data_IF_477487749000
#
_entry.id   IF_477487749000
#
_cell.length_a   1.000
_cell.length_b   1.000
_cell.length_c   1.000
_cell.angle_alpha   90.00
_cell.angle_beta   90.00
_cell.angle_gamma   90.00
#
_symmetry.space_group_name_H-M   'P 1'
#
loop_
_entity.id
_entity.type
_entity.pdbx_description
1 polymer ?
#
# COMPACT_ATOMS: atom_id res chain seq x y z
N UNK A 1 -7.44 17.40 0.43
CA UNK A 1 -7.55 16.29 1.34
C UNK A 1 -7.44 16.94 2.48
N UNK A 2 -7.98 16.90 3.65
CA UNK A 2 -8.23 17.61 5.34
C UNK A 2 -7.30 16.55 5.78
N UNK A 3 -6.20 17.09 6.62
CA UNK A 3 -5.65 16.39 7.73
C UNK A 3 -6.78 16.54 9.08
N UNK A 4 -7.54 15.32 9.59
CA UNK A 4 -7.95 15.68 11.26
C UNK A 4 -6.99 14.77 12.42
N UNK A 5 -7.26 15.18 13.39
CA UNK A 5 -6.69 14.89 14.85
C UNK A 5 -5.03 15.43 15.03
N UNK A 6 -4.07 14.76 15.35
CA UNK A 6 -3.07 14.93 16.16
C UNK A 6 -1.60 15.32 15.48
N UNK A 7 -0.62 14.95 15.74
CA UNK A 7 0.87 15.21 14.80
C UNK A 7 1.18 14.25 13.78
N UNK A 8 1.36 14.83 12.71
CA UNK A 8 1.84 14.23 11.82
C UNK A 8 3.25 13.08 11.92
N UNK A 9 3.34 11.70 11.13
CA UNK A 9 4.56 10.84 12.03
C UNK A 9 5.16 10.59 10.19
N UNK A 10 5.81 11.81 9.34
CA UNK A 10 6.35 11.99 8.67
C UNK A 10 7.52 11.22 8.23
N UNK A 11 7.83 10.44 7.51
CA UNK A 11 9.06 10.22 6.81
C UNK A 11 9.98 11.12 6.21
N UNK A 12 11.24 10.90 6.01
CA UNK A 12 12.32 11.87 5.43
C UNK A 12 12.41 11.18 4.05
N UNK A 13 13.18 12.55 2.57
CA UNK A 13 13.51 12.00 1.67
C UNK A 13 14.71 11.11 1.91
N UNK A 14 15.23 10.85 2.59
CA UNK A 14 16.85 10.41 2.86
C UNK A 14 16.20 8.74 3.33
N UNK A 15 14.93 8.36 4.25
CA UNK A 15 14.46 7.31 4.35
C UNK A 15 14.05 6.42 3.46
N UNK A 16 13.32 7.26 2.29
CA UNK A 16 12.18 6.59 1.41
C UNK A 16 13.66 6.70 0.11
N UNK A 17 14.73 7.44 -0.08
CA UNK A 17 15.66 7.24 -0.92
C UNK A 17 16.54 6.26 -0.54
N UNK A 18 16.73 5.59 0.75
CA UNK A 18 17.32 4.42 1.55
C UNK A 18 16.35 3.07 0.81
N UNK A 19 15.47 3.75 1.35
CA UNK A 19 14.55 2.19 0.78
C UNK A 19 14.20 2.02 -0.12
N UNK A 20 14.29 2.48 -1.59
CA UNK A 20 14.46 2.38 -2.78
C UNK A 20 15.69 1.56 -3.06
N UNK A 21 16.67 2.38 -2.60
CA UNK A 21 18.29 1.49 -2.91
C UNK A 21 18.11 0.06 -2.09
N UNK A 22 17.32 -0.22 -1.48
CA UNK A 22 17.23 -1.23 -0.41
C UNK A 22 16.41 -2.27 -1.41
N UNK A 23 15.47 -2.03 -1.74
CA UNK A 23 14.41 -2.59 -2.21
C UNK A 23 15.00 -2.99 -4.14
N UNK A 24 16.10 -2.49 -4.69
CA UNK A 24 16.56 -1.91 -5.71
C UNK A 24 15.40 -1.62 -6.85
N UNK A 25 14.30 -0.83 -6.20
CA UNK A 25 13.10 -0.06 -7.08
C UNK A 25 12.66 1.29 -6.77
N UNK A 26 12.23 2.20 -7.54
CA UNK A 26 11.60 3.44 -7.12
C UNK A 26 10.22 2.63 -6.38
N UNK A 27 9.55 4.01 -5.59
CA UNK A 27 8.41 3.42 -5.54
C UNK A 27 7.53 3.90 -6.09
N UNK A 28 6.02 3.68 -6.28
CA UNK A 28 4.66 4.18 -7.49
C UNK A 28 5.12 5.73 -7.08
N UNK A 29 4.36 6.14 -8.13
CA UNK A 29 4.13 7.78 -8.09
C UNK A 29 3.65 8.20 -7.05
N UNK A 30 3.95 9.36 -6.41
CA UNK A 30 3.15 9.83 -5.71
C UNK A 30 3.15 9.64 -3.96
N UNK A 31 4.19 8.42 -4.13
CA UNK A 31 4.23 7.42 -2.79
C UNK A 31 5.17 8.60 -1.81
N UNK A 32 6.20 9.02 -2.25
CA UNK A 32 7.20 9.50 -1.56
C UNK A 32 6.76 10.91 -1.26
N UNK A 33 5.80 11.62 -1.92
CA UNK A 33 5.13 12.66 -1.50
C UNK A 33 3.97 12.27 0.07
N UNK A 34 3.40 11.36 -0.60
CA UNK A 34 2.19 10.80 0.44
C UNK A 34 3.23 11.00 1.93
N UNK A 35 4.35 10.09 2.19
CA UNK A 35 4.80 9.89 3.22
C UNK A 35 5.47 11.02 3.65
N UNK A 36 6.34 11.80 3.11
CA UNK A 36 6.76 13.39 3.19
C UNK A 36 5.78 14.23 4.01
N UNK A 37 4.22 14.37 4.00
CA UNK A 37 3.43 15.22 3.53
C UNK A 37 2.41 14.65 4.77
N UNK A 38 2.05 13.79 4.59
CA UNK A 38 1.01 13.01 5.17
C UNK A 38 1.42 12.06 6.56
N UNK A 39 2.25 10.92 5.91
CA UNK A 39 3.07 10.18 6.49
C UNK A 39 2.19 9.10 7.37
N UNK A 40 2.63 8.66 8.56
CA UNK A 40 1.65 7.26 8.87
C UNK A 40 -0.02 7.66 9.26
N UNK A 41 -0.69 7.25 8.91
CA UNK A 41 -2.11 7.44 9.33
C UNK A 41 -3.09 6.46 8.42
N UNK A 42 -4.54 6.92 8.33
CA UNK A 42 -5.48 6.09 7.81
C UNK A 42 -6.08 7.41 7.14
N UNK A 43 -6.46 7.05 5.43
CA UNK A 43 -7.11 7.76 4.65
C UNK A 43 -8.50 7.11 3.91
N UNK A 44 -9.06 8.12 3.74
CA UNK A 44 -9.98 7.63 3.79
C UNK A 44 -11.68 7.27 5.08
N UNK A 45 -11.12 7.84 5.93
CA UNK A 45 -12.24 7.42 6.87
C UNK A 45 -12.07 6.02 7.47
N UNK A 46 -10.96 5.54 7.50
CA UNK A 46 -10.73 4.27 7.77
C UNK A 46 -10.32 3.43 6.96
N UNK A 47 -9.99 3.38 5.96
CA UNK A 47 -10.35 2.49 5.14
C UNK A 47 -8.43 2.12 4.76
N UNK A 48 -7.64 3.06 4.13
CA UNK A 48 -6.62 2.88 3.83
C UNK A 48 -5.47 3.08 4.44
N UNK A 49 -4.62 2.00 4.54
CA UNK A 49 -2.84 2.33 5.30
C UNK A 49 -1.81 2.58 4.36
N UNK A 50 -1.36 3.17 4.21
CA UNK A 50 -0.17 3.68 3.53
C UNK A 50 1.34 3.17 4.31
N UNK A 51 1.84 1.93 3.75
CA UNK A 51 3.55 1.84 4.99
C UNK A 51 4.67 2.53 4.30
N UNK A 52 4.92 3.13 5.68
CA UNK A 52 5.70 4.28 5.65
C UNK A 52 7.47 3.23 5.15
N UNK A 53 8.61 3.40 4.81
CA UNK A 53 9.63 3.15 3.83
C UNK A 53 10.11 2.13 5.59
N UNK A 54 10.47 2.71 6.39
CA UNK A 54 10.87 1.34 8.05
C UNK A 54 9.82 0.18 8.14
N UNK A 55 8.70 0.50 8.05
CA UNK A 55 7.62 -0.34 8.11
C UNK A 55 7.49 -1.56 6.52
N UNK A 56 7.87 -0.87 5.33
CA UNK A 56 7.69 -1.59 4.14
C UNK A 56 9.01 -2.53 4.35
N UNK A 57 10.04 -2.61 5.40
CA UNK A 57 11.49 -2.92 5.28
C UNK A 57 11.92 -3.85 6.75
N UNK A 58 11.02 -3.26 8.09
CA UNK A 58 11.36 -3.96 9.26
C UNK A 58 9.84 -4.30 9.99
N UNK A 59 8.70 -3.75 9.49
CA UNK A 59 7.51 -3.58 9.90
C UNK A 59 7.23 -5.41 10.11
N UNK A 60 6.20 -5.00 11.31
CA UNK A 60 5.28 -6.81 10.93
C UNK A 60 4.93 -7.29 9.91
N UNK A 61 4.77 -6.57 9.09
CA UNK A 61 4.22 -7.15 7.60
C UNK A 61 5.13 -6.33 6.68
N UNK A 62 6.47 -6.64 6.54
CA UNK A 62 7.27 -6.37 5.79
C UNK A 62 7.59 -7.37 4.80
N UNK A 63 8.20 -6.82 3.57
CA UNK A 63 8.29 -7.20 2.64
C UNK A 63 8.85 -8.34 2.30
N UNK A 64 9.89 -8.75 3.03
CA UNK A 64 10.01 -10.49 3.52
C UNK A 64 9.22 -11.22 3.92
N UNK A 65 8.76 -10.50 4.94
CA UNK A 65 7.49 -11.54 5.71
C UNK A 65 6.22 -12.06 4.76
N UNK A 66 5.78 -10.91 4.12
CA UNK A 66 4.55 -10.52 3.17
C UNK A 66 5.09 -11.66 2.15
N UNK A 67 6.32 -12.06 1.26
CA UNK A 67 6.60 -12.96 0.33
C UNK A 67 6.53 -13.84 0.75
N UNK A 68 6.96 -14.40 1.78
CA UNK A 68 7.03 -15.79 2.53
C UNK A 68 5.78 -15.93 2.86
N UNK A 69 4.68 -15.63 3.10
CA UNK A 69 3.50 -15.66 3.52
C UNK A 69 2.49 -16.30 2.31
N UNK A 70 3.03 -15.14 1.08
CA UNK A 70 2.41 -15.37 -0.06
C UNK A 70 2.76 -16.70 -0.79
N UNK A 71 4.28 -17.13 -0.80
CA UNK A 71 4.85 -18.34 -1.33
C UNK A 71 4.09 -19.65 -0.38
N UNK A 72 3.89 -19.45 0.49
CA UNK A 72 3.34 -20.31 1.33
C UNK A 72 1.37 -21.06 1.23
N UNK A 73 0.72 -19.28 1.00
CA UNK A 73 -0.79 -19.18 1.08
C UNK A 73 -0.78 -18.36 -0.04
N UNK A 74 -1.50 -19.00 -1.02
CA UNK A 74 -2.13 -18.13 -2.11
C UNK A 74 -3.62 -18.22 -2.27
N UNK A 75 -4.01 -17.15 -2.57
CA UNK A 75 -5.73 -17.24 -2.71
C UNK A 75 -6.55 -16.88 -4.00
N UNK A 76 -5.35 -15.78 -4.52
CA UNK A 76 -5.74 -15.00 -5.67
C UNK A 76 -6.26 -16.36 -7.11
N UNK A 77 -5.87 -17.71 -7.01
CA UNK A 77 -5.71 -18.55 -7.87
C UNK A 77 -4.90 -18.14 -9.45
N UNK A 78 -5.11 -18.63 -10.22
CA UNK A 78 -4.97 -18.51 -11.61
C UNK A 78 -5.22 -17.24 -12.02
N UNK A 79 -5.13 -15.71 -10.98
CA UNK A 79 -5.58 -14.67 -11.87
C UNK A 79 -4.09 -14.21 -13.15
N UNK A 80 -5.08 -13.34 -14.24
CA UNK A 80 -3.63 -13.10 -15.56
C UNK A 80 -2.93 -12.06 -14.88
N UNK A 81 -3.43 -11.43 -14.42
CA UNK A 81 -2.60 -9.67 -13.29
C UNK A 81 -1.66 -10.18 -12.43
N UNK A 82 -1.59 -11.67 -11.52
CA UNK A 82 -0.45 -11.54 -10.58
C UNK A 82 -0.94 -13.20 -10.30
N UNK A 83 0.18 -14.16 -10.85
CA UNK A 83 0.39 -15.37 -10.72
C UNK A 83 1.24 -15.48 -9.20
N UNK A 84 1.19 -16.41 -8.72
CA UNK A 84 1.73 -17.13 -7.41
C UNK A 84 3.31 -16.66 -7.97
N UNK A 85 3.92 -17.56 -8.84
CA UNK A 85 5.38 -17.04 -8.88
C UNK A 85 5.79 -16.19 -8.73
N UNK A 86 5.11 -14.98 -9.27
CA UNK A 86 5.32 -13.46 -9.59
C UNK A 86 5.22 -12.82 -8.48
N UNK A 87 4.33 -12.90 -7.71
CA UNK A 87 3.93 -12.66 -6.39
C UNK A 87 5.31 -12.29 -5.80
N UNK A 88 6.23 -13.32 -5.58
CA UNK A 88 7.43 -13.23 -4.87
C UNK A 88 8.36 -11.34 -5.24
N UNK A 89 8.00 -11.18 -6.29
CA UNK A 89 8.75 -9.88 -7.05
C UNK A 89 7.89 -8.82 -6.33
N UNK A 90 6.87 -9.18 -5.67
CA UNK A 90 6.48 -7.63 -5.53
C UNK A 90 6.85 -6.91 -4.45
N UNK A 91 6.25 -5.67 -4.10
CA UNK A 91 6.68 -4.97 -3.14
C UNK A 91 5.32 -4.54 -2.10
N UNK A 92 4.62 -4.86 -1.25
CA UNK A 92 4.09 -4.45 -0.73
C UNK A 92 3.74 -3.19 0.34
N UNK A 93 2.70 -2.01 -0.47
CA UNK A 93 2.88 -0.54 0.17
C UNK A 93 2.18 -0.27 0.97
N UNK A 94 0.41 -1.37 1.09
CA UNK A 94 -0.21 -0.79 2.78
C UNK A 94 -1.30 -1.98 1.89
N UNK A 95 -1.98 -1.56 3.22
CA UNK A 95 -3.10 -2.69 2.85
C UNK A 95 -4.66 -1.80 3.12
N UNK A 96 -5.38 -2.61 3.19
CA UNK A 96 -6.98 -1.57 4.05
C UNK A 96 -7.04 -2.26 5.32
N UNK A 97 -7.93 -1.70 6.33
CA UNK A 97 -8.91 -1.97 7.59
C UNK A 97 -9.26 -3.40 7.39
N UNK A 98 -9.84 -3.76 6.03
CA UNK A 98 -10.47 -4.77 6.00
C UNK A 98 -9.88 -6.19 5.32
N UNK A 99 -7.99 -5.52 5.18
CA UNK A 99 -7.06 -6.69 4.62
C UNK A 99 -7.21 -6.98 3.32
N UNK A 100 -7.35 -5.91 2.49
CA UNK A 100 -7.18 -6.07 1.05
C UNK A 100 -5.72 -5.39 0.98
N UNK A 101 -4.36 -5.77 0.22
CA UNK A 101 -3.58 -5.68 0.56
C UNK A 101 -3.01 -4.69 -1.09
N UNK A 102 -2.46 -4.05 -0.82
CA UNK A 102 -1.66 -3.24 -2.41
C UNK A 102 -0.03 -3.30 -2.13
N UNK A 103 -0.01 -3.70 -3.50
CA UNK A 103 1.39 -4.12 -3.63
C UNK A 103 1.77 -3.59 -5.11
N UNK A 104 2.93 -3.43 -5.58
CA UNK A 104 3.37 -2.88 -7.08
C UNK A 104 4.78 -4.03 -7.42
N UNK A 105 4.99 -4.14 -8.89
CA UNK A 105 5.94 -4.90 -9.16
C UNK A 105 6.82 -3.69 -9.48
N UNK A 106 8.40 -4.33 -9.15
CA UNK A 106 9.66 -3.68 -9.74
C UNK A 106 9.84 -2.87 -10.97
N UNK A 107 9.51 -4.23 -11.70
CA UNK A 107 9.16 -3.84 -13.03
C UNK A 107 7.99 -3.00 -13.88
N UNK A 108 7.73 -2.11 -13.20
CA UNK A 108 6.16 -1.72 -13.40
C UNK A 108 5.63 -0.69 -12.10
N UNK A 109 6.45 -0.05 -11.42
CA UNK A 109 6.25 0.74 -10.20
C UNK A 109 4.56 1.67 -10.10
N UNK A 110 4.32 2.06 -11.31
CA UNK A 110 3.10 2.62 -11.38
C UNK A 110 1.98 2.34 -11.59
N UNK A 111 2.08 1.12 -11.29
CA UNK A 111 1.01 -0.07 -11.61
C UNK A 111 0.72 -0.71 -10.21
N UNK A 112 -0.49 -0.43 -9.32
CA UNK A 112 -0.49 -0.92 -8.01
C UNK A 112 -1.65 -2.09 -8.33
N UNK A 113 -1.28 -3.10 -7.72
CA UNK A 113 -2.34 -4.50 -8.17
C UNK A 113 -3.04 -4.41 -6.99
N UNK A 114 -4.33 -4.27 -6.61
CA UNK A 114 -5.12 -4.41 -5.00
C UNK A 114 -5.14 -5.74 -4.79
N UNK A 115 -5.23 -6.41 -4.16
CA UNK A 115 -5.23 -8.08 -3.61
C UNK A 115 -6.85 -8.16 -2.62
N UNK A 116 -7.55 -8.35 -3.04
CA UNK A 116 -8.81 -8.30 -2.45
C UNK A 116 -8.59 -9.28 -1.59
N UNK A 117 -8.97 -9.32 0.28
CA UNK A 117 -9.25 -10.23 0.91
C UNK A 117 -10.15 -11.19 0.24
N UNK A 118 -11.36 -11.03 0.21
CA UNK A 118 -13.06 -11.75 0.00
C UNK A 118 -13.13 -12.52 -1.13
N UNK A 119 -12.12 -11.11 -2.37
CA UNK A 119 -12.00 -12.09 -4.06
C UNK A 119 -10.90 -12.20 -4.51
N UNK A 120 -11.28 -13.62 -5.25
CA UNK A 120 -9.90 -14.12 -5.93
C UNK A 120 -9.60 -13.07 -7.17
N UNK A 121 -10.35 -11.68 -7.21
CA UNK A 121 -10.15 -10.66 -8.69
C UNK A 121 -8.75 -10.04 -8.18
N UNK A 122 -8.03 -10.25 -8.50
CA UNK A 122 -6.79 -8.76 -8.31
C UNK A 122 -7.16 -8.01 -9.38
N UNK A 123 -7.01 -6.61 -9.06
CA UNK A 123 -7.37 -5.58 -9.79
C UNK A 123 -6.18 -4.53 -9.78
N UNK A 124 -5.93 -4.34 -11.30
CA UNK A 124 -4.72 -3.05 -11.51
C UNK A 124 -5.00 -1.67 -11.83
N UNK A 125 -4.38 -0.90 -10.63
CA UNK A 125 -4.81 0.74 -10.71
C UNK A 125 -3.79 1.29 -11.36
N UNK A 126 -3.47 1.72 -12.64
CA UNK A 126 -2.37 2.93 -12.82
C UNK A 126 -2.32 4.14 -12.50
N UNK A 127 -1.18 4.73 -12.19
CA UNK A 127 -0.76 6.34 -12.04
C UNK A 127 -0.98 6.21 -10.81
N UNK A 128 -0.02 5.28 -10.26
CA UNK A 128 0.63 5.08 -8.95
C UNK A 128 -0.16 5.46 -7.78
N UNK A 129 0.64 5.95 -6.71
CA UNK A 129 -0.23 5.57 -5.29
C UNK A 129 -1.64 6.51 -4.93
N UNK A 130 -1.61 7.72 -5.45
CA UNK A 130 -2.35 7.99 -4.99
C UNK A 130 -4.02 7.69 -6.07
N UNK A 131 -3.56 7.63 -7.43
CA UNK A 131 -4.86 7.04 -8.09
C UNK A 131 -5.36 5.49 -7.47
N UNK A 132 -4.49 4.91 -6.75
CA UNK A 132 -4.65 3.53 -6.32
C UNK A 132 -5.96 3.82 -5.05
N UNK A 133 -5.47 4.57 -4.26
CA UNK A 133 -6.24 5.21 -3.06
C UNK A 133 -7.61 5.85 -3.29
N UNK A 134 -7.49 6.73 -4.73
CA UNK A 134 -8.68 7.40 -5.10
C UNK A 134 -9.83 6.07 -5.64
N UNK A 135 -9.09 4.82 -6.50
CA UNK A 135 -9.91 3.67 -6.98
C UNK A 135 -10.22 3.25 -5.43
N UNK A 136 -9.41 2.75 -4.86
CA UNK A 136 -10.23 2.11 -3.36
C UNK A 136 -11.48 2.81 -2.71
N UNK A 137 -11.45 4.33 -3.25
CA UNK A 137 -12.53 5.02 -2.42
C UNK A 137 -13.85 4.92 -3.18
N UNK A 138 -13.50 4.77 -4.21
CA UNK A 138 -14.69 5.24 -5.09
C UNK A 138 -15.24 4.22 -6.43
N UNK A 139 -14.44 3.38 -6.43
CA UNK A 139 -14.83 1.85 -7.31
C UNK A 139 -15.79 1.36 -7.29
N UNK A 140 -16.73 1.20 -5.93
CA UNK A 140 -17.21 0.13 -5.33
C UNK A 140 -16.80 -1.43 -5.47
N UNK A 141 -15.62 -1.56 -6.21
CA UNK A 141 -15.19 -3.12 -5.76
C UNK A 141 -14.73 -3.95 -5.01
N UNK A 142 -13.95 -3.52 -4.29
CA UNK A 142 -13.74 -4.27 -3.19
C UNK A 142 -14.05 -3.50 -1.66
N UNK A 143 -14.55 -2.37 -1.64
CA UNK A 143 -15.29 -2.07 -0.44
C UNK A 143 -16.55 -0.98 -1.18
N UNK A 144 -18.02 -0.64 -0.32
CA UNK A 144 -18.89 0.12 -0.69
C UNK A 144 -17.66 1.56 -1.07
N UNK A 145 -18.52 2.69 -2.15
CA UNK A 145 -17.96 3.39 -1.84
C UNK A 145 -17.93 4.38 -0.66
N UNK A 146 -16.73 5.11 -0.50
CA UNK A 146 -17.25 5.93 0.23
C UNK A 146 -17.05 8.01 0.22
N UNK A 147 -17.65 8.57 0.63
CA UNK A 147 -17.56 9.79 0.69
C UNK A 147 -16.46 11.05 1.02
N UNK A 148 -15.68 10.23 2.45
CA UNK A 148 -14.77 10.79 3.23
C UNK A 148 -13.72 10.39 2.28
N UNK A 149 -12.59 11.79 2.39
CA UNK A 149 -11.38 12.29 2.01
C UNK A 149 -10.62 12.43 3.29
N UNK A 150 -10.80 12.06 4.26
CA UNK A 150 -9.61 12.64 5.79
C UNK A 150 -8.84 11.55 6.02
N UNK A 151 -7.67 12.43 6.50
CA UNK A 151 -6.45 11.78 6.42
C UNK A 151 -6.21 12.09 8.42
N UNK A 152 -6.73 11.13 8.82
CA UNK A 152 -6.18 10.61 10.89
C UNK A 152 -4.88 10.17 10.43
N UNK A 153 -3.91 10.99 11.48
CA UNK A 153 -2.95 10.53 11.67
C UNK A 153 -2.62 9.15 13.23
N UNK A 154 -1.95 8.15 13.14
CA UNK A 154 -1.89 7.86 13.91
C UNK A 154 -2.01 8.33 15.55
N UNK A 155 -2.53 7.54 16.69
CA UNK A 155 -2.20 8.49 17.83
C UNK A 155 -0.74 8.27 18.47
N UNK A 156 -0.37 6.68 18.11
CA UNK A 156 1.17 6.19 18.38
C UNK A 156 1.91 6.03 17.30
N UNK A 157 3.16 6.10 17.53
CA UNK A 157 4.35 5.39 16.43
C UNK A 157 4.42 3.87 16.87
N UNK A 158 3.90 3.23 16.47
CA UNK A 158 4.38 1.68 16.55
C UNK A 158 5.52 1.07 16.06
N UNK A 159 6.24 1.35 16.89
CA UNK A 159 7.88 0.73 17.00
C UNK A 159 7.95 -0.89 16.08
#
# INVERSE_FOLDING_TARGET
MSVIGGSLFLSSDEEVAAAEAALGTRFPEGYRAYVTTLGEGILGGDLVRIYPPHRILHGPNDVATWRERIAQYWFWGDNPLLRKPSAAECVIVGDTTQGDELVFRPSDPDRILVLPRDSEEVHAVEGGLLAAVEWLCSSGAVAEPFTDREFEPFSTRTA
#
